data_IF_379379760838
#
_entry.id   IF_379379760838
#
_cell.length_a   1.000
_cell.length_b   1.000
_cell.length_c   1.000
_cell.angle_alpha   90.00
_cell.angle_beta   90.00
_cell.angle_gamma   90.00
#
_symmetry.space_group_name_H-M   'P 1'
#
loop_
_entity.id
_entity.type
_entity.pdbx_description
1 polymer ?
#
# COMPACT_ATOMS: atom_id res chain seq x y z
N UNK A 1 -20.52 6.08 -8.28
CA UNK A 1 -20.59 6.84 -7.51
C UNK A 1 -20.87 4.95 -6.54
N UNK A 2 -19.57 5.02 -5.48
CA UNK A 2 -20.05 3.87 -4.44
C UNK A 2 -20.15 5.17 -2.78
N UNK A 3 -20.81 4.37 -2.56
CA UNK A 3 -20.19 5.21 -1.21
C UNK A 3 -20.86 3.76 -0.25
N UNK A 4 -19.73 3.71 0.88
CA UNK A 4 -19.95 3.00 2.32
C UNK A 4 -20.20 3.79 3.47
N UNK A 5 -21.31 3.53 4.24
CA UNK A 5 -21.83 4.29 5.38
C UNK A 5 -21.94 2.64 6.26
N UNK A 6 -20.57 4.00 7.41
CA UNK A 6 -20.31 3.05 8.80
C UNK A 6 -21.23 3.49 9.91
N UNK A 7 -20.88 3.10 10.76
CA UNK A 7 -21.89 3.06 12.68
C UNK A 7 -21.99 4.30 12.58
N UNK A 8 -20.93 5.10 12.69
CA UNK A 8 -21.16 6.52 12.89
C UNK A 8 -21.54 7.82 12.39
N UNK A 9 -22.50 7.47 10.99
CA UNK A 9 -22.62 8.66 10.10
C UNK A 9 -21.77 8.66 9.37
N UNK A 10 -19.95 8.18 9.57
CA UNK A 10 -18.93 8.55 8.76
C UNK A 10 -19.23 8.28 7.46
N UNK A 11 -19.34 8.95 6.34
CA UNK A 11 -19.43 8.26 4.70
C UNK A 11 -18.03 9.03 3.85
N UNK A 12 -17.72 8.23 3.24
CA UNK A 12 -17.02 8.73 1.70
C UNK A 12 -17.27 8.31 0.92
N UNK A 13 -17.49 9.67 -0.07
CA UNK A 13 -18.30 9.57 -1.74
C UNK A 13 -16.70 9.19 -2.27
N UNK A 14 -16.63 8.52 -3.24
CA UNK A 14 -15.44 8.14 -3.81
C UNK A 14 -15.89 8.34 -5.32
N UNK A 15 -15.13 8.98 -6.62
CA UNK A 15 -15.62 9.13 -8.08
C UNK A 15 -14.28 8.23 -8.18
N UNK A 16 -14.67 7.57 -9.10
CA UNK A 16 -13.68 6.34 -10.13
C UNK A 16 -13.72 6.69 -11.30
N UNK A 17 -13.36 6.64 -12.05
CA UNK A 17 -12.79 6.58 -13.50
C UNK A 17 -11.35 5.53 -13.67
N UNK A 18 -12.14 4.65 -14.67
CA UNK A 18 -11.52 3.58 -14.91
C UNK A 18 -11.48 3.70 -16.70
N UNK A 19 -10.08 3.60 -17.35
CA UNK A 19 -10.03 3.64 -18.39
C UNK A 19 -9.41 2.58 -19.01
N UNK A 20 -9.44 1.79 -19.64
CA UNK A 20 -8.99 0.18 -20.38
C UNK A 20 -8.52 0.55 -21.94
N UNK A 21 -6.68 0.56 -22.00
CA UNK A 21 -6.28 0.62 -23.71
C UNK A 21 -6.37 -0.71 -24.29
N UNK A 22 -6.02 -0.35 -25.68
CA UNK A 22 -5.55 -1.65 -26.56
C UNK A 22 -4.48 -2.16 -26.14
N UNK A 23 -3.19 -1.62 -25.16
CA UNK A 23 -2.30 -2.69 -24.85
C UNK A 23 -2.17 -3.90 -23.59
N UNK A 24 -3.57 -3.13 -23.30
CA UNK A 24 -3.95 -4.11 -21.98
C UNK A 24 -3.59 -3.34 -20.85
N UNK A 25 -3.49 -2.04 -20.83
CA UNK A 25 -3.12 -1.39 -19.56
C UNK A 25 -4.32 -1.02 -19.23
N UNK A 26 -4.66 -0.89 -17.82
CA UNK A 26 -5.64 -0.38 -17.24
C UNK A 26 -5.49 0.70 -16.46
N UNK A 27 -5.76 2.29 -16.51
CA UNK A 27 -5.96 3.24 -15.45
C UNK A 27 -6.78 3.51 -14.76
N UNK A 28 -6.56 3.64 -13.33
CA UNK A 28 -7.25 4.44 -12.66
C UNK A 28 -7.03 5.99 -12.70
N UNK A 29 -8.49 6.76 -12.03
CA UNK A 29 -8.10 8.39 -11.48
C UNK A 29 -8.98 8.02 -10.28
N UNK A 30 -9.05 7.83 -9.27
CA UNK A 30 -9.69 8.35 -7.90
C UNK A 30 -9.86 9.52 -7.06
N UNK A 31 -11.06 10.21 -7.01
CA UNK A 31 -11.76 11.30 -5.91
C UNK A 31 -12.12 10.51 -4.63
N UNK A 32 -11.72 11.37 -3.12
CA UNK A 32 -12.24 10.71 -2.15
C UNK A 32 -12.56 11.95 -1.61
N UNK A 33 -13.56 11.49 -1.00
CA UNK A 33 -13.94 13.17 0.05
C UNK A 33 -14.80 12.36 1.21
N UNK A 34 -14.63 12.98 2.60
CA UNK A 34 -15.82 12.37 3.42
C UNK A 34 -16.80 13.69 4.12
N UNK A 35 -17.58 13.05 4.62
CA UNK A 35 -18.69 13.97 5.59
C UNK A 35 -17.70 14.63 6.97
N UNK A 36 -16.29 13.94 7.09
CA UNK A 36 -15.91 14.10 8.37
C UNK A 36 -14.14 14.46 8.40
N UNK A 37 -13.79 15.54 7.42
CA UNK A 37 -12.38 15.62 6.74
C UNK A 37 -11.66 15.72 7.81
N UNK A 38 -11.84 16.30 9.12
CA UNK A 38 -10.60 16.06 10.42
C UNK A 38 -10.34 14.41 10.42
N UNK A 39 -11.22 13.92 10.47
CA UNK A 39 -10.88 12.49 11.32
C UNK A 39 -9.46 11.83 10.77
N UNK A 40 -8.98 11.05 11.37
CA UNK A 40 -8.03 10.81 11.24
C UNK A 40 -7.31 9.35 10.42
N UNK A 41 -6.61 9.07 9.37
CA UNK A 41 -6.95 7.77 8.71
C UNK A 41 -6.01 6.88 8.93
N UNK A 42 -5.86 5.64 9.29
CA UNK A 42 -4.40 5.05 8.82
C UNK A 42 -4.20 4.51 7.59
N UNK A 43 -4.72 4.96 6.46
CA UNK A 43 -4.41 4.80 5.15
C UNK A 43 -5.95 5.14 4.03
N UNK A 44 -5.57 5.30 3.06
CA UNK A 44 -6.38 5.41 2.82
C UNK A 44 -5.55 5.21 0.84
N UNK A 45 -6.08 4.33 0.19
CA UNK A 45 -5.82 3.69 -1.29
C UNK A 45 -6.52 2.78 -0.95
N UNK A 46 -6.33 1.40 -2.14
CA UNK A 46 -6.73 0.47 -2.57
C UNK A 46 -5.35 -1.09 -2.67
N UNK A 47 -6.40 -1.92 -1.69
CA UNK A 47 -6.08 -3.02 -1.21
C UNK A 47 -6.07 -3.92 -2.89
N UNK A 48 -5.42 -4.79 -3.10
CA UNK A 48 -5.47 -6.01 -4.34
C UNK A 48 -5.20 -7.02 -3.58
N UNK A 49 -5.54 -8.36 -3.80
CA UNK A 49 -5.27 -9.78 -3.48
C UNK A 49 -4.97 -10.03 -4.56
N UNK A 50 -3.83 -10.52 -4.45
CA UNK A 50 -2.72 -11.23 -5.72
C UNK A 50 -2.57 -12.58 -5.47
N UNK A 51 -2.35 -13.19 -6.86
CA UNK A 51 -1.93 -15.04 -6.64
C UNK A 51 -0.96 -15.37 -5.88
N UNK A 52 -0.25 -15.68 -4.93
CA UNK A 52 1.09 -16.51 -4.68
C UNK A 52 2.28 -16.33 -5.26
N UNK A 53 2.12 -17.40 -6.63
CA UNK A 53 2.49 -17.20 -8.03
C UNK A 53 3.28 -15.74 -8.14
N UNK A 54 2.79 -14.96 -7.49
CA UNK A 54 3.34 -13.42 -8.05
C UNK A 54 4.63 -12.93 -6.71
N UNK A 55 4.78 -13.61 -6.49
CA UNK A 55 5.87 -13.38 -5.06
C UNK A 55 7.22 -12.71 -4.96
N UNK A 56 7.59 -12.06 -6.69
CA UNK A 56 8.75 -11.13 -6.51
C UNK A 56 8.32 -9.83 -6.52
N UNK A 57 9.12 -8.85 -6.04
CA UNK A 57 8.30 -7.53 -5.74
C UNK A 57 9.32 -6.54 -5.62
N UNK A 58 9.27 -5.89 -6.90
CA UNK A 58 10.48 -5.07 -7.25
C UNK A 58 9.70 -3.49 -7.40
N UNK A 59 9.99 -2.74 -6.77
CA UNK A 59 9.32 -1.24 -6.63
C UNK A 59 10.58 -0.65 -6.81
N UNK A 60 10.49 1.41 -7.48
CA UNK A 60 11.10 2.26 -7.83
C UNK A 60 10.90 3.20 -6.45
N UNK A 61 11.12 3.13 -5.15
CA UNK A 61 10.66 4.71 -4.11
C UNK A 61 11.59 4.37 -2.98
N UNK A 62 11.45 4.81 -1.87
CA UNK A 62 12.20 4.78 -0.48
C UNK A 62 12.50 3.45 0.00
N UNK A 63 13.51 2.93 -0.04
CA UNK A 63 14.19 1.83 0.75
C UNK A 63 15.41 1.62 1.18
N UNK A 64 16.09 0.79 1.63
CA UNK A 64 15.68 -0.91 1.24
C UNK A 64 14.45 -1.20 2.45
N UNK A 65 14.88 -0.79 3.11
CA UNK A 65 13.50 -1.24 4.59
C UNK A 65 12.29 -0.53 4.60
N UNK A 66 11.02 -1.22 5.23
CA UNK A 66 10.40 -0.27 5.22
C UNK A 66 10.10 1.18 6.18
N UNK A 67 9.61 1.77 5.50
CA UNK A 67 9.43 3.06 5.83
C UNK A 67 7.87 3.78 5.55
N UNK A 68 7.99 5.44 6.52
CA UNK A 68 6.57 5.50 6.80
C UNK A 68 6.90 7.26 6.59
N UNK A 69 5.52 8.38 6.50
CA UNK A 69 6.07 9.60 6.53
C UNK A 69 6.51 9.91 8.01
N UNK A 70 7.04 9.52 9.03
CA UNK A 70 7.69 9.90 10.31
C UNK A 70 8.74 9.43 10.34
N UNK A 71 8.99 8.35 9.43
CA UNK A 71 10.19 6.98 9.79
C UNK A 71 10.46 6.85 8.46
N UNK A 72 11.37 8.59 7.15
CA UNK A 72 12.04 7.82 6.35
C UNK A 72 13.13 8.93 5.95
N UNK A 73 13.59 8.81 6.73
CA UNK A 73 15.23 9.57 6.98
C UNK A 73 16.33 8.09 7.07
N UNK A 74 17.36 8.49 5.86
CA UNK A 74 18.03 7.35 5.69
C UNK A 74 17.65 6.44 4.78
N UNK A 75 16.37 6.18 3.82
CA UNK A 75 16.25 5.68 3.13
C UNK A 75 16.07 6.70 1.28
N UNK A 76 16.84 5.89 0.70
CA UNK A 76 16.83 6.36 -0.74
C UNK A 76 15.86 5.92 -1.39
N UNK A 77 15.65 6.76 -2.43
CA UNK A 77 14.59 6.00 -3.58
C UNK A 77 15.67 6.00 -4.72
N UNK A 78 15.32 4.29 -4.77
CA UNK A 78 15.88 3.42 -6.26
C UNK A 78 15.19 2.39 -6.47
N UNK A 79 16.02 1.41 -7.62
CA UNK A 79 14.56 0.43 -7.65
C UNK A 79 15.61 -0.66 -6.61
N UNK A 80 14.32 -0.94 -5.56
CA UNK A 80 14.71 -2.01 -4.93
C UNK A 80 14.55 -3.31 -5.58
N UNK A 81 14.78 -4.94 -4.95
CA UNK A 81 14.30 -5.67 -5.16
C UNK A 81 14.08 -6.71 -3.98
N UNK A 82 12.81 -7.43 -3.96
CA UNK A 82 12.46 -8.21 -2.39
C UNK A 82 11.66 -9.42 -2.75
N UNK A 83 11.04 -10.40 -2.27
CA UNK A 83 9.81 -11.16 -2.33
C UNK A 83 9.23 -10.77 -1.01
N UNK A 84 7.91 -11.01 -1.36
CA UNK A 84 6.65 -10.29 -0.59
C UNK A 84 7.12 -11.56 0.75
N UNK A 85 7.13 -12.17 0.92
CA UNK A 85 7.72 -12.93 1.88
C UNK A 85 8.47 -12.44 2.87
N UNK A 86 9.55 -11.73 1.72
CA UNK A 86 11.16 -11.09 2.76
C UNK A 86 10.53 -9.78 2.95
N UNK A 87 9.08 -9.11 3.25
CA UNK A 87 8.86 -7.62 3.24
C UNK A 87 8.24 -8.36 4.71
N UNK A 88 7.57 -9.44 4.97
CA UNK A 88 7.55 -9.77 6.56
C UNK A 88 8.39 -10.03 7.18
N UNK A 89 8.28 -9.36 8.83
CA UNK A 89 8.93 -9.34 9.76
C UNK A 89 8.55 -9.76 10.74
N UNK A 90 8.93 -10.55 11.16
CA UNK A 90 8.45 -11.57 12.49
C UNK A 90 8.13 -10.96 14.02
N UNK A 91 7.53 -10.26 13.56
CA UNK A 91 7.46 -8.92 15.12
C UNK A 91 6.37 -10.11 16.37
N UNK A 92 6.92 -10.22 17.57
CA UNK A 92 6.27 -11.02 18.65
C UNK A 92 4.86 -10.97 18.62
N UNK A 93 4.76 -9.27 18.18
CA UNK A 93 3.01 -9.25 17.76
C UNK A 93 2.73 -8.36 16.58
N UNK A 94 1.87 -9.30 15.61
CA UNK A 94 1.60 -8.85 14.37
C UNK A 94 1.31 -7.61 14.28
N UNK A 95 1.74 -6.73 13.40
CA UNK A 95 1.34 -5.94 13.36
C UNK A 95 2.05 -4.90 12.01
N UNK A 96 1.38 -3.94 11.62
CA UNK A 96 1.33 -3.13 10.17
C UNK A 96 2.88 -3.10 9.50
N UNK A 97 3.21 -3.17 8.44
CA UNK A 97 4.81 -3.01 8.05
C UNK A 97 4.85 -3.31 7.03
N UNK A 98 6.39 -3.06 6.36
CA UNK A 98 6.75 -2.98 4.92
C UNK A 98 6.03 -2.24 3.89
N UNK A 99 5.45 -0.89 4.67
CA UNK A 99 5.37 0.32 3.78
C UNK A 99 6.65 0.53 3.06
N UNK A 100 6.49 1.01 1.82
CA UNK A 100 7.65 1.79 0.90
C UNK A 100 7.03 3.02 0.47
N UNK A 101 7.53 4.46 1.25
CA UNK A 101 7.14 5.76 0.88
C UNK A 101 7.88 6.29 -0.84
N UNK A 102 7.08 7.19 -1.24
CA UNK A 102 7.77 7.89 -1.98
C UNK A 102 8.04 6.89 -3.50
N UNK A 103 6.36 5.72 -3.79
CA UNK A 103 7.29 4.93 -4.76
C UNK A 103 6.54 5.31 -6.25
N UNK A 104 6.86 5.20 -7.30
CA UNK A 104 6.73 5.75 -8.32
C UNK A 104 6.35 4.36 -9.41
N UNK A 105 7.07 3.39 -9.23
CA UNK A 105 6.06 2.25 -10.01
C UNK A 105 6.47 0.59 -9.43
N UNK A 106 5.77 0.02 -8.96
CA UNK A 106 6.19 -1.40 -8.10
C UNK A 106 5.71 -2.32 -8.85
N UNK A 107 6.08 -3.44 -9.11
CA UNK A 107 5.91 -4.74 -9.87
C UNK A 107 5.92 -5.95 -8.95
N UNK A 108 4.39 -6.50 -8.97
CA UNK A 108 4.42 -8.18 -8.75
C UNK A 108 5.02 -9.07 -10.04
N UNK A 109 5.74 -10.11 -9.78
CA UNK A 109 5.87 -11.13 -10.51
C UNK A 109 6.47 -12.65 -10.63
N UNK A 110 5.71 -13.22 -11.27
CA UNK A 110 6.32 -14.73 -11.10
C UNK A 110 7.72 -14.87 -11.43
N UNK A 111 8.66 -16.10 -11.36
CA UNK A 111 9.97 -16.70 -11.86
C UNK A 111 9.79 -16.78 -13.24
N UNK A 112 8.53 -16.54 -14.10
CA UNK A 112 9.30 -16.81 -15.45
C UNK A 112 8.79 -14.73 -16.24
N UNK A 113 9.03 -13.91 -14.51
CA UNK A 113 9.04 -12.42 -14.67
C UNK A 113 7.49 -12.26 -15.49
N UNK A 114 6.58 -12.94 -15.16
CA UNK A 114 5.05 -12.07 -15.70
C UNK A 114 4.51 -12.02 -14.34
N UNK A 115 3.20 -11.19 -14.91
CA UNK A 115 2.78 -10.29 -13.87
C UNK A 115 1.97 -9.28 -14.35
N UNK A 116 2.26 -8.04 -13.25
CA UNK A 116 1.47 -6.74 -13.20
C UNK A 116 2.74 -5.50 -12.46
N UNK A 117 2.57 -4.80 -13.46
CA UNK A 117 3.58 -3.36 -13.16
C UNK A 117 2.37 -2.60 -13.00
N UNK A 118 2.60 -1.78 -11.40
CA UNK A 118 1.49 -0.64 -11.44
C UNK A 118 2.38 0.34 -10.93
N UNK A 119 2.39 2.05 -11.97
CA UNK A 119 2.85 2.91 -12.19
C UNK A 119 1.84 3.88 -11.59
N UNK A 120 2.13 4.61 -10.14
CA UNK A 120 1.98 5.41 -9.84
C UNK A 120 1.80 7.00 -11.06
N UNK A 121 1.04 7.38 -10.75
CA UNK A 121 0.50 8.66 -11.46
C UNK A 121 1.01 9.90 -11.20
N UNK A 122 1.43 10.09 -9.46
CA UNK A 122 2.39 11.07 -8.94
C UNK A 122 3.25 9.95 -8.11
N UNK A 123 3.13 9.44 -6.39
CA UNK A 123 3.86 9.05 -6.06
C UNK A 123 2.58 8.53 -5.10
N UNK A 124 2.92 6.93 -4.64
CA UNK A 124 2.10 6.10 -3.49
C UNK A 124 3.13 5.78 -2.54
N UNK A 125 2.34 5.66 -1.77
CA UNK A 125 2.78 4.51 -0.22
C UNK A 125 2.50 3.19 -1.08
N UNK A 126 3.15 1.86 -0.65
CA UNK A 126 3.14 0.72 -1.45
C UNK A 126 3.53 0.03 -0.55
N UNK A 127 2.92 -1.40 0.04
CA UNK A 127 3.44 -2.54 0.69
C UNK A 127 2.75 -3.36 -0.04
N UNK A 128 3.47 -5.02 -0.23
CA UNK A 128 3.34 -5.89 -0.56
C UNK A 128 3.64 -7.26 0.52
N UNK A 129 2.17 -7.64 1.41
CA UNK A 129 2.79 -8.56 2.71
C UNK A 129 1.72 -9.90 2.14
N UNK A 130 2.71 -11.39 2.96
CA UNK A 130 1.61 -12.64 2.48
C UNK A 130 0.24 -12.72 3.51
N UNK A 131 0.02 -11.72 4.06
CA UNK A 131 -0.64 -11.67 5.14
C UNK A 131 -1.85 -9.83 4.79
N UNK A 132 -3.01 -10.07 5.37
CA UNK A 132 -4.20 -9.28 5.16
C UNK A 132 -3.93 -8.00 6.31
N UNK A 133 -4.28 -6.65 6.64
CA UNK A 133 -4.25 -6.00 7.58
C UNK A 133 -5.48 -7.01 8.32
N UNK A 134 -6.29 -7.33 8.37
CA UNK A 134 -6.78 -8.27 8.72
C UNK A 134 -6.72 -9.24 9.93
N UNK A 135 -5.38 -10.25 9.17
CA UNK A 135 -4.99 -11.17 10.16
C UNK A 135 -3.92 -10.70 10.90
N UNK A 136 -3.32 -9.17 10.51
CA UNK A 136 -2.23 -8.64 11.43
C UNK A 136 -2.62 -8.69 12.69
N UNK A 137 -4.04 -8.00 12.55
CA UNK A 137 -4.84 -7.16 13.75
C UNK A 137 -5.57 -8.45 14.91
N UNK A 138 -5.93 -9.45 14.04
CA UNK A 138 -6.64 -10.43 14.66
C UNK A 138 -5.40 -11.78 15.26
N UNK A 139 -4.39 -11.59 14.72
CA UNK A 139 -3.29 -12.75 15.27
C UNK A 139 -2.39 -11.95 16.47
N UNK A 140 -1.93 -12.26 17.79
CA UNK A 140 -1.74 -11.95 18.90
C UNK A 140 -0.45 -11.93 18.84
N UNK A 141 0.19 -13.48 17.71
CA UNK A 141 1.54 -14.05 17.90
C UNK A 141 1.30 -14.51 16.69
N UNK A 142 2.71 -14.56 16.05
CA UNK A 142 3.09 -15.25 14.64
C UNK A 142 2.14 -16.58 14.01
N UNK A 143 2.08 -17.37 14.99
CA UNK A 143 2.15 -18.52 15.25
C UNK A 143 -0.06 -18.88 14.76
N UNK A 144 -0.51 -17.40 15.13
CA UNK A 144 -1.77 -17.50 15.11
C UNK A 144 -2.61 -17.11 13.74
N UNK A 145 -0.99 -16.70 12.71
CA UNK A 145 -1.34 -16.22 11.38
C UNK A 145 -1.57 -17.44 10.50
N UNK A 146 -2.50 -17.28 9.53
CA UNK A 146 -2.76 -18.56 8.62
C UNK A 146 -2.32 -18.88 7.70
N UNK A 147 -2.01 -20.01 7.05
CA UNK A 147 -1.01 -20.11 6.02
C UNK A 147 -1.25 -19.02 4.71
N UNK A 148 -0.36 -18.54 4.50
CA UNK A 148 0.21 -17.64 3.75
C UNK A 148 -0.49 -18.50 2.03
N UNK A 149 -1.46 -17.95 1.34
CA UNK A 149 -2.05 -18.12 0.46
C UNK A 149 -2.14 -16.88 -1.31
N UNK A 150 -1.95 -15.88 -0.59
CA UNK A 150 -1.94 -14.95 -1.40
C UNK A 150 -0.98 -13.54 -1.19
N UNK A 151 -0.90 -12.44 -1.93
CA UNK A 151 -0.15 -11.46 -1.89
C UNK A 151 -1.53 -10.28 -1.70
N UNK A 152 -1.24 -9.89 -0.53
CA UNK A 152 -2.01 -8.33 -0.50
C UNK A 152 -0.62 -6.86 -0.74
N UNK A 153 -1.51 -6.34 -1.74
CA UNK A 153 -0.81 -5.28 -2.84
C UNK A 153 -1.57 -4.54 -1.88
N UNK A 154 -0.95 -3.26 -1.08
CA UNK A 154 -1.42 -2.04 -1.09
C UNK A 154 -0.98 -0.73 -1.65
N UNK A 155 -1.33 -0.21 -2.33
CA UNK A 155 -1.51 1.08 -3.58
C UNK A 155 -2.28 2.21 -3.18
N UNK A 156 -1.36 2.88 -1.36
CA UNK A 156 -2.03 4.06 -0.97
C UNK A 156 -1.69 5.36 -1.62
N UNK A 157 -2.53 6.33 -1.58
CA UNK A 157 -2.39 7.81 -2.24
C UNK A 157 -1.72 8.47 -0.43
N UNK A 158 -1.67 7.70 0.70
CA UNK A 158 -0.76 7.89 2.03
C UNK A 158 -1.12 7.08 2.79
N UNK A 159 -0.03 6.83 3.94
CA UNK A 159 -0.35 6.39 5.22
C UNK A 159 0.15 7.10 6.21
N UNK A 160 -0.68 7.41 7.76
CA UNK A 160 -0.37 7.96 8.61
C UNK A 160 0.93 7.10 9.17
N UNK A 161 1.42 8.37 9.59
CA UNK A 161 2.81 8.00 10.19
C UNK A 161 2.54 6.87 11.65
N UNK A 162 3.98 6.18 12.18
CA UNK A 162 3.59 4.85 12.88
C UNK A 162 3.99 5.80 14.67
N UNK A 163 4.12 6.87 14.55
CA UNK A 163 4.34 7.65 15.64
C UNK A 163 6.02 8.27 16.47
N UNK A 164 6.55 8.90 16.70
CA UNK A 164 7.63 9.21 17.07
C UNK A 164 8.24 8.92 18.35
N UNK A 165 7.48 8.51 19.39
CA UNK A 165 7.80 8.04 20.63
C UNK A 165 7.89 6.81 20.62
N UNK A 166 9.33 6.60 21.53
CA UNK A 166 9.90 5.20 21.57
C UNK A 166 9.35 4.62 22.91
N UNK A 167 8.39 4.97 23.66
CA UNK A 167 7.90 5.11 25.01
C UNK A 167 6.56 5.63 25.28
N UNK A 168 5.67 5.06 25.20
CA UNK A 168 4.31 5.57 25.38
C UNK A 168 3.09 6.04 24.27
N UNK A 169 2.12 6.52 24.67
CA UNK A 169 0.89 6.44 23.76
C UNK A 169 0.78 7.81 23.02
N UNK A 170 2.01 8.22 22.90
CA UNK A 170 1.79 9.59 21.44
C UNK A 170 1.58 9.14 20.42
N UNK A 171 0.95 9.77 19.60
CA UNK A 171 0.55 9.22 18.12
C UNK A 171 0.99 9.77 17.30
N UNK A 172 1.43 10.11 16.08
CA UNK A 172 2.16 10.61 14.89
C UNK A 172 1.74 12.33 14.77
N UNK A 173 2.63 12.91 14.80
CA UNK A 173 2.65 14.63 14.48
C UNK A 173 1.39 15.04 13.72
N UNK A 174 0.77 15.90 13.95
CA UNK A 174 -0.19 16.52 12.57
C UNK A 174 0.09 16.36 11.52
N UNK A 175 1.56 16.68 10.96
CA UNK A 175 1.97 16.64 9.76
C UNK A 175 2.20 15.43 8.94
N UNK A 176 1.89 14.10 9.71
CA UNK A 176 2.52 13.02 9.63
C UNK A 176 1.21 12.15 9.77
N UNK A 177 0.13 12.57 9.75
CA UNK A 177 -1.50 12.24 9.62
C UNK A 177 -2.06 12.00 8.37
N UNK A 178 -2.75 11.56 8.29
CA UNK A 178 -3.58 11.22 6.90
C UNK A 178 -4.80 11.39 7.53
N UNK A 179 -5.59 12.91 7.20
CA UNK A 179 -6.90 13.57 7.36
C UNK A 179 -7.93 12.88 6.39
N UNK A 180 -9.57 12.43 6.87
CA UNK A 180 -10.17 12.12 6.06
C UNK A 180 -10.59 13.42 4.79
N UNK A 181 -10.08 14.16 4.51
CA UNK A 181 -10.26 15.48 3.61
C UNK A 181 -10.42 14.97 2.32
N UNK A 182 -10.23 16.01 1.30
CA UNK A 182 -9.99 15.43 -0.52
C UNK A 182 -8.66 15.03 -0.23
N UNK A 183 -9.39 13.59 -0.99
CA UNK A 183 -7.57 13.21 -2.08
C UNK A 183 -8.25 12.85 -3.32
N UNK A 184 -7.31 13.18 -4.06
CA UNK A 184 -6.76 12.41 -5.69
C UNK A 184 -5.83 11.69 -6.03
N UNK A 185 -6.09 10.92 -6.51
CA UNK A 185 -5.04 9.90 -6.80
C UNK A 185 -5.32 8.73 -7.96
N UNK A 186 -4.42 8.13 -8.30
CA UNK A 186 -4.45 7.37 -9.69
C UNK A 186 -3.36 6.39 -9.66
N UNK A 187 -3.81 5.26 -10.60
CA UNK A 187 -2.36 4.64 -10.97
C UNK A 187 -2.54 3.55 -12.05
N UNK A 188 -1.43 3.17 -12.80
CA UNK A 188 -1.81 2.41 -14.37
C UNK A 188 -1.46 1.27 -14.17
N UNK A 189 -2.13 -0.05 -14.29
CA UNK A 189 -1.38 -1.10 -14.24
C UNK A 189 -1.26 -1.78 -15.37
N UNK A 190 -0.35 -2.45 -16.03
CA UNK A 190 -0.02 -3.19 -17.25
C UNK A 190 0.93 -4.21 -16.67
N UNK A 191 0.44 -5.17 -17.82
CA UNK A 191 1.17 -6.47 -17.82
C UNK A 191 2.89 -6.55 -17.82
N UNK A 192 3.41 -7.29 -16.84
CA UNK A 192 4.71 -7.06 -17.08
C UNK A 192 5.33 -7.57 -18.27
N UNK A 193 5.97 -7.32 -18.93
CA UNK A 193 6.58 -8.03 -20.40
C UNK A 193 8.14 -8.62 -19.93
N UNK A 194 8.72 -9.31 -20.76
CA UNK A 194 10.31 -9.50 -20.73
C UNK A 194 10.89 -8.52 -20.31
N UNK A 195 10.60 -6.91 -20.49
CA UNK A 195 12.19 -6.03 -20.27
C UNK A 195 10.87 -4.83 -19.35
N UNK A 196 11.46 -4.99 -18.17
CA UNK A 196 10.86 -4.30 -16.62
C UNK A 196 11.86 -2.80 -16.97
N UNK A 197 12.97 -2.75 -18.07
CA UNK A 197 14.06 -1.26 -17.82
C UNK A 197 13.44 -0.32 -18.81
N UNK A 198 12.34 -0.60 -19.35
CA UNK A 198 11.50 0.27 -20.57
C UNK A 198 10.93 1.63 -19.79
#
# INVERSE_FOLDING_TARGET
EMCIRDRNDFKFTTNQIWTVYPDGSIELQASVTSNQPDLVLPRLGYAMKIPQEYANFTYYGRGPIDNYADRKSGQFIEQHKNTVAGEFVNFPKPQDMGNHEDVRWCALTNQANQGAVFIATDRLSVSALPYSAQDLILASHPYQLPQASDTWLHLDAAVTGLGGNSCGQGGPLVADRVFANNHNFGFIIRPAGKDLSK
#
